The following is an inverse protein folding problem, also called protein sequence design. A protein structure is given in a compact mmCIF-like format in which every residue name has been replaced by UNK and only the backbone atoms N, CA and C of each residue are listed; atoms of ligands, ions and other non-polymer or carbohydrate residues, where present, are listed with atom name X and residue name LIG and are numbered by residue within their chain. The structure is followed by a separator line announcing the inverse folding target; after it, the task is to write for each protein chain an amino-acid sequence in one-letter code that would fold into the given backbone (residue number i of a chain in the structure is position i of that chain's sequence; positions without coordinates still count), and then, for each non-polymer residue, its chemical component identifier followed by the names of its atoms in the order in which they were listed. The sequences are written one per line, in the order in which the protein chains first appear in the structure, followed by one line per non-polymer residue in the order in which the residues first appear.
data_IF_663528220628
#
_entry.id   IF_663528220628
#
_cell.length_a   1.000
_cell.length_b   1.000
_cell.length_c   1.000
_cell.angle_alpha   90.00
_cell.angle_beta   90.00
_cell.angle_gamma   90.00
#
_symmetry.space_group_name_H-M   'P 1'
#
loop_
_entity.id
_entity.type
_entity.pdbx_description
1 polymer ?
#
# COMPACT_ATOMS: atom_id res chain seq x y z
N UNK A 1 2.79 -1.68 -5.53
CA UNK A 1 3.57 -0.62 -6.31
C UNK A 1 2.51 -0.41 -7.47
N UNK A 2 1.97 -1.32 -8.24
CA UNK A 2 1.24 -1.14 -9.55
C UNK A 2 0.08 0.14 -9.55
N UNK A 3 -0.89 -0.38 -8.24
CA UNK A 3 -1.52 0.66 -7.54
C UNK A 3 -1.56 2.19 -7.46
N UNK A 4 -0.09 2.54 -6.84
CA UNK A 4 0.41 3.57 -6.04
C UNK A 4 0.64 4.64 -7.45
N UNK A 5 1.31 3.61 -8.24
CA UNK A 5 1.75 4.41 -9.55
C UNK A 5 0.44 4.67 -10.62
N UNK A 6 -0.57 3.96 -10.95
CA UNK A 6 -1.94 4.43 -11.37
C UNK A 6 -2.53 5.15 -10.88
N UNK A 7 -2.42 4.83 -9.46
CA UNK A 7 -3.46 6.62 -8.68
C UNK A 7 -2.47 7.70 -8.89
N UNK A 8 -1.05 7.78 -8.86
CA UNK A 8 -0.55 8.86 -9.61
C UNK A 8 -0.78 9.62 -10.60
N UNK A 9 -1.05 9.06 -11.88
CA UNK A 9 -1.84 9.07 -12.66
C UNK A 9 -2.59 10.21 -13.00
N UNK A 10 -3.91 9.67 -11.84
CA UNK A 10 -4.65 10.19 -11.54
C UNK A 10 -4.71 11.85 -10.50
N UNK A 11 -3.38 11.94 -9.80
CA UNK A 11 -3.26 13.12 -9.10
C UNK A 11 -3.40 12.86 -7.86
N UNK A 12 -3.43 11.86 -7.58
CA UNK A 12 -3.63 11.11 -5.85
C UNK A 12 -1.85 10.33 -5.64
N UNK A 13 -1.67 10.78 -4.45
CA UNK A 13 0.17 10.19 -3.35
C UNK A 13 -0.66 9.17 -2.54
N UNK A 14 -0.09 8.61 -1.92
CA UNK A 14 -0.12 7.40 -1.26
C UNK A 14 0.22 8.71 0.34
N UNK A 15 -0.48 8.53 1.36
CA UNK A 15 -0.02 9.04 2.72
C UNK A 15 0.49 7.76 3.69
N UNK A 16 -0.11 6.95 3.35
CA UNK A 16 0.16 5.49 4.00
C UNK A 16 -0.33 4.27 3.23
N UNK A 17 1.11 3.28 3.81
CA UNK A 17 0.50 1.69 3.54
C UNK A 17 0.79 0.91 4.67
N UNK A 18 -0.08 -0.12 4.86
CA UNK A 18 -0.21 -1.36 5.86
C UNK A 18 -0.66 -2.80 5.44
N UNK A 19 0.05 -3.67 5.84
CA UNK A 19 -0.95 -5.06 5.22
C UNK A 19 -1.92 -5.42 6.28
N UNK A 20 -3.14 -5.92 5.74
CA UNK A 20 -4.10 -6.17 6.41
C UNK A 20 -3.99 -7.54 7.51
N UNK A 21 -4.38 -7.20 8.61
CA UNK A 21 -4.12 -8.43 9.74
C UNK A 21 -4.91 -9.67 9.54
N UNK A 22 -5.71 -9.64 8.53
CA UNK A 22 -6.31 -11.14 8.11
C UNK A 22 -5.53 -11.50 6.15
N UNK A 23 -5.24 -12.72 6.39
CA UNK A 23 -5.14 -13.40 4.88
C UNK A 23 -6.01 -13.56 4.02
N UNK A 24 -6.20 -13.07 2.43
CA UNK A 24 -6.86 -13.21 1.60
C UNK A 24 -7.34 -14.96 1.83
N UNK A 25 -8.64 -15.36 1.32
CA UNK A 25 -9.41 -16.53 1.47
C UNK A 25 -8.70 -17.61 0.59
N UNK A 26 -7.43 -17.18 0.09
CA UNK A 26 -6.57 -18.63 -0.44
C UNK A 26 -4.79 -18.48 0.26
N UNK A 27 -4.85 -17.33 0.99
CA UNK A 27 -3.75 -17.08 1.73
C UNK A 27 -2.74 -15.93 1.32
N UNK A 28 -3.01 -15.19 0.43
CA UNK A 28 -3.05 -14.07 0.06
C UNK A 28 -2.74 -13.36 1.27
N UNK A 29 -1.23 -12.41 1.03
CA UNK A 29 -1.41 -11.20 1.77
C UNK A 29 -1.73 -9.63 0.88
N UNK A 30 -2.79 -9.20 1.80
CA UNK A 30 -3.26 -7.78 1.32
C UNK A 30 -2.75 -6.40 1.51
N UNK A 31 -2.95 -5.74 1.14
CA UNK A 31 -2.28 -4.66 1.78
C UNK A 31 -3.58 -3.09 1.29
N UNK A 32 -3.81 -2.37 2.60
CA UNK A 32 -4.28 -1.48 2.37
C UNK A 32 -3.29 -0.10 1.81
N UNK A 33 -4.09 0.91 0.84
CA UNK A 33 -3.54 2.00 -0.02
C UNK A 33 -4.04 3.53 0.78
N UNK A 34 -3.49 4.27 2.17
CA UNK A 34 -4.10 5.44 2.13
C UNK A 34 -3.88 6.25 0.87
N UNK A 35 -4.78 6.54 -0.18
CA UNK A 35 -4.63 7.95 -1.10
C UNK A 35 -5.10 9.25 -0.36
N UNK A 36 -4.75 10.22 -1.55
CA UNK A 36 -4.56 11.43 -1.25
C UNK A 36 -4.36 12.60 -1.97
N UNK A 37 -5.18 13.42 -2.63
CA UNK A 37 -4.96 14.24 -3.82
C UNK A 37 -3.87 15.30 -3.22
N UNK A 38 -2.18 15.34 -4.03
CA UNK A 38 -1.14 16.19 -3.80
C UNK A 38 -0.69 15.51 -2.46
N UNK A 39 -0.84 14.02 -2.47
CA UNK A 39 0.46 13.26 -1.46
C UNK A 39 1.42 12.85 -2.21
N UNK A 40 2.79 12.35 -1.09
CA UNK A 40 3.53 12.21 -2.02
C UNK A 40 3.94 11.13 -2.56
N UNK A 41 4.45 10.29 -3.58
CA UNK A 41 4.67 9.13 -4.04
C UNK A 41 4.40 8.07 -2.74
N UNK A 42 4.14 6.78 -3.16
CA UNK A 42 4.58 6.14 -2.49
C UNK A 42 6.00 5.75 -1.52
N UNK A 43 5.79 5.51 -0.58
CA UNK A 43 7.26 5.27 0.18
C UNK A 43 7.59 4.32 0.28
N UNK A 44 8.81 4.12 -0.23
CA UNK A 44 9.30 2.35 -0.17
C UNK A 44 9.84 1.97 0.84
N UNK A 45 9.95 2.96 1.75
CA UNK A 45 10.66 2.32 2.99
C UNK A 45 9.21 2.02 4.05
N UNK A 46 8.03 2.73 3.92
CA UNK A 46 6.81 2.14 4.73
C UNK A 46 6.36 1.05 4.08
N UNK A 47 6.55 0.54 2.29
CA UNK A 47 6.09 -0.29 2.03
C UNK A 47 6.92 -1.68 2.95
N UNK A 48 8.46 -1.38 2.44
CA UNK A 48 9.07 -2.34 2.91
C UNK A 48 8.61 -2.99 4.60
N UNK A 49 8.11 -2.20 5.14
CA UNK A 49 7.90 -2.49 6.71
C UNK A 49 6.85 -3.05 6.82
N UNK A 50 5.78 -2.44 5.51
CA UNK A 50 4.11 -2.98 6.26
C UNK A 50 4.26 -4.69 5.19
N UNK A 51 5.13 -5.05 4.17
CA UNK A 51 5.44 -6.22 4.21
C UNK A 51 5.68 -7.06 4.81
N UNK A 52 7.35 -6.53 6.04
CA UNK A 52 7.87 -6.93 6.95
C UNK A 52 7.17 -7.76 8.16
N UNK A 53 6.30 -6.78 8.46
CA UNK A 53 5.16 -6.67 9.63
C UNK A 53 3.70 -7.50 9.44
N UNK A 54 3.53 -7.40 7.69
CA UNK A 54 2.24 -8.82 7.45
C UNK A 54 1.88 -10.08 8.12
N UNK A 55 0.98 -10.80 7.94
CA UNK A 55 0.97 -12.42 8.18
C UNK A 55 1.38 -12.86 7.16
N UNK A 56 2.28 -13.94 7.83
CA UNK A 56 2.99 -15.40 6.96
C UNK A 56 1.96 -16.18 6.36
#
# INVERSE_FOLDING_TARGET
RTVARRAAELGLGVRGVTASPLPGPSGNVEYFLWLQAGAPPLDEAELRRAIEEGPQ
#
